data_IF_319204419847
#
_entry.id   IF_319204419847
#
_cell.length_a   1.000
_cell.length_b   1.000
_cell.length_c   1.000
_cell.angle_alpha   90.00
_cell.angle_beta   90.00
_cell.angle_gamma   90.00
#
_symmetry.space_group_name_H-M   'P 1'
#
loop_
_entity.id
_entity.type
_entity.pdbx_description
1 polymer ?
#
# COMPACT_ATOMS: atom_id res chain seq x y z
N UNK A 1 25.89 42.27 -6.94
CA UNK A 1 24.69 41.67 -6.21
C UNK A 1 23.84 40.68 -6.93
N UNK A 2 24.08 39.91 -8.03
CA UNK A 2 22.92 38.74 -8.40
C UNK A 2 23.54 37.77 -8.16
N UNK A 3 24.70 37.00 -7.68
CA UNK A 3 25.50 35.88 -7.77
C UNK A 3 24.47 35.13 -6.15
N UNK A 4 24.59 35.98 -5.26
CA UNK A 4 24.43 35.81 -4.16
C UNK A 4 22.64 35.16 -4.26
N UNK A 5 21.95 35.98 -4.70
CA UNK A 5 21.31 35.71 -4.94
C UNK A 5 20.42 33.86 -5.76
N UNK A 6 20.87 33.68 -6.70
CA UNK A 6 20.91 32.41 -7.26
C UNK A 6 21.09 30.99 -6.26
N UNK A 7 22.10 31.44 -5.24
CA UNK A 7 22.77 30.34 -4.17
C UNK A 7 21.43 30.23 -3.34
N UNK A 8 21.07 31.03 -2.81
CA UNK A 8 19.57 30.62 -1.95
C UNK A 8 18.55 30.25 -2.36
N UNK A 9 18.34 30.50 -3.77
CA UNK A 9 17.45 29.32 -4.19
C UNK A 9 17.55 28.22 -4.31
N UNK A 10 18.82 27.84 -4.12
CA UNK A 10 19.25 26.36 -4.96
C UNK A 10 19.35 25.48 -3.22
N UNK A 11 19.37 26.21 -2.26
CA UNK A 11 19.42 25.84 -0.94
C UNK A 11 18.02 25.52 -0.85
N UNK A 12 16.90 25.84 -0.44
CA UNK A 12 15.56 25.89 -0.75
C UNK A 12 15.06 24.66 -1.27
N UNK A 13 15.25 24.00 -2.25
CA UNK A 13 15.27 22.67 -3.22
C UNK A 13 15.67 21.90 -2.46
N UNK A 14 16.57 21.77 -1.90
CA UNK A 14 17.26 20.32 -0.54
C UNK A 14 17.03 20.55 0.18
N UNK A 15 16.03 21.13 0.87
CA UNK A 15 15.56 21.26 2.16
C UNK A 15 13.96 20.46 1.92
N UNK A 16 13.28 20.27 0.60
CA UNK A 16 12.23 19.15 0.61
C UNK A 16 12.10 18.70 0.79
N UNK A 17 13.15 17.65 1.76
CA UNK A 17 13.33 16.28 2.22
C UNK A 17 11.61 15.76 2.24
N UNK A 18 11.27 15.02 1.76
CA UNK A 18 10.05 14.79 1.78
C UNK A 18 9.68 14.29 3.55
N UNK A 19 8.98 15.10 4.49
CA UNK A 19 8.46 14.61 5.28
C UNK A 19 8.27 13.28 5.52
N UNK A 20 8.98 12.59 5.83
CA UNK A 20 8.61 11.10 5.66
C UNK A 20 7.59 11.05 7.33
N UNK A 21 6.74 11.31 6.93
CA UNK A 21 5.69 11.32 7.61
C UNK A 21 5.82 10.24 9.30
N UNK A 22 5.59 10.29 10.61
CA UNK A 22 6.36 9.47 11.23
C UNK A 22 5.74 8.12 11.01
N UNK A 23 6.72 7.26 10.91
CA UNK A 23 6.13 5.88 11.06
C UNK A 23 5.28 5.73 12.19
N UNK A 24 4.14 5.46 11.40
CA UNK A 24 2.83 4.96 12.22
C UNK A 24 3.37 3.94 12.54
N UNK A 25 3.62 3.77 13.79
CA UNK A 25 4.09 2.05 14.32
C UNK A 25 3.04 1.13 13.71
N UNK A 26 3.30 0.78 12.25
CA UNK A 26 2.21 -0.29 11.68
C UNK A 26 2.21 -1.82 12.62
N UNK A 27 1.47 -1.29 14.01
CA UNK A 27 0.86 -2.31 14.70
C UNK A 27 -0.05 -2.60 14.46
N UNK A 28 -0.72 -2.27 12.81
CA UNK A 28 -2.13 -3.51 12.19
C UNK A 28 -1.12 -4.80 11.37
N UNK A 29 -1.80 -5.83 11.88
CA UNK A 29 -1.67 -6.48 11.13
C UNK A 29 -2.88 -6.54 10.07
N UNK A 30 -2.79 -5.60 9.37
CA UNK A 30 -3.36 -5.23 8.48
C UNK A 30 -3.81 -5.83 7.91
N UNK A 31 -5.24 -6.13 7.63
CA UNK A 31 -5.91 -6.55 7.10
C UNK A 31 -6.41 -6.41 5.74
N UNK A 32 -5.46 -6.82 4.55
CA UNK A 32 -5.17 -6.68 3.43
C UNK A 32 -6.22 -7.80 2.64
N UNK A 33 -6.98 -6.65 2.15
CA UNK A 33 -7.93 -7.18 0.91
C UNK A 33 -7.39 -6.83 -0.64
N UNK A 34 -7.38 -7.56 -1.23
CA UNK A 34 -6.44 -7.68 -2.83
C UNK A 34 -7.84 -8.13 -3.99
N UNK A 35 -8.10 -7.38 -4.47
CA UNK A 35 -9.10 -7.80 -5.33
C UNK A 35 -8.14 -8.00 -6.65
N UNK A 36 -8.91 -9.31 -7.21
CA UNK A 36 -8.48 -10.29 -8.24
C UNK A 36 -9.16 -9.82 -9.45
N UNK A 37 -8.72 -9.39 -10.42
CA UNK A 37 -9.48 -9.02 -11.72
C UNK A 37 -9.58 -10.15 -12.55
N UNK A 38 -10.37 -10.04 -13.91
CA UNK A 38 -10.30 -10.50 -15.07
C UNK A 38 -9.90 -10.13 -16.03
N UNK A 39 -9.61 -10.32 -17.37
CA UNK A 39 -8.92 -10.46 -18.56
C UNK A 39 -9.95 -8.72 -19.29
N UNK A 40 -10.46 -8.55 -18.62
CA UNK A 40 -12.06 -7.55 -18.88
C UNK A 40 -11.82 -6.25 -17.78
N UNK A 41 -10.55 -6.75 -16.65
CA UNK A 41 -10.63 -5.74 -15.59
C UNK A 41 -12.14 -5.75 -15.16
N UNK A 42 -13.16 -6.69 -14.85
CA UNK A 42 -13.56 -6.85 -13.34
C UNK A 42 -13.27 -7.89 -12.59
N UNK A 43 -14.00 -7.38 -11.09
CA UNK A 43 -13.08 -7.98 -9.95
C UNK A 43 -13.61 -9.64 -10.07
N UNK A 44 -13.23 -10.38 -10.02
CA UNK A 44 -13.69 -11.92 -9.85
C UNK A 44 -13.49 -12.39 -8.72
N UNK A 45 -12.96 -12.05 -7.95
CA UNK A 45 -12.45 -12.78 -6.33
C UNK A 45 -11.70 -11.72 -5.29
N UNK A 46 -12.07 -11.70 -4.36
CA UNK A 46 -11.25 -11.16 -3.12
C UNK A 46 -10.38 -11.99 -2.31
N UNK A 47 -9.32 -11.36 -1.86
CA UNK A 47 -8.62 -12.12 -1.36
C UNK A 47 -8.11 -11.27 -0.04
N UNK A 48 -8.37 -12.20 0.98
CA UNK A 48 -7.49 -11.20 2.85
C UNK A 48 -7.23 -11.93 3.07
N UNK A 49 -5.85 -11.08 3.49
CA UNK A 49 -5.02 -11.78 4.53
C UNK A 49 -4.86 -11.16 5.71
N UNK A 50 -4.94 -12.15 6.99
CA UNK A 50 -5.12 -11.87 7.99
C UNK A 50 -4.36 -13.01 8.74
N UNK A 51 -3.24 -12.60 10.18
CA UNK A 51 -2.66 -13.56 10.94
C UNK A 51 -2.20 -14.59 10.26
N UNK A 52 -1.30 -14.02 9.47
CA UNK A 52 -0.56 -15.78 8.13
C UNK A 52 -2.02 -16.56 7.61
N UNK A 53 -3.40 -16.03 7.77
CA UNK A 53 -4.15 -17.05 6.80
C UNK A 53 -4.43 -16.28 5.22
N UNK A 54 -5.04 -16.88 4.60
CA UNK A 54 -5.68 -16.03 3.29
C UNK A 54 -7.13 -16.93 3.04
N UNK A 55 -7.72 -16.15 3.28
CA UNK A 55 -9.16 -16.42 3.14
C UNK A 55 -9.88 -15.47 1.10
N UNK A 56 -10.26 -16.89 0.91
CA UNK A 56 -11.20 -16.21 -0.77
C UNK A 56 -11.34 -16.22 -1.11
N UNK A 57 -12.89 -15.20 -1.39
CA UNK A 57 -13.87 -14.72 -1.41
C UNK A 57 -14.30 -14.90 -3.25
N UNK A 58 -16.03 -15.22 -3.71
CA UNK A 58 -15.98 -14.30 -4.88
C UNK A 58 -16.53 -13.11 -5.01
N UNK A 59 -16.51 -12.30 -6.22
CA UNK A 59 -17.75 -11.17 -6.09
C UNK A 59 -18.59 -10.91 -5.25
N UNK A 60 -19.19 -11.85 -4.99
CA UNK A 60 -20.31 -11.74 -4.11
C UNK A 60 -20.10 -12.14 -2.62
N UNK A 61 -18.92 -11.91 -2.20
CA UNK A 61 -18.39 -12.00 -0.99
C UNK A 61 -18.85 -13.52 -0.44
N UNK A 62 -19.07 -14.26 -0.78
CA UNK A 62 -19.23 -15.53 -0.49
C UNK A 62 -17.72 -16.55 -0.66
N UNK A 63 -17.31 -17.06 0.49
CA UNK A 63 -16.61 -17.87 0.48
C UNK A 63 -16.25 -18.97 -0.34
N UNK A 64 -15.06 -19.01 -0.93
CA UNK A 64 -14.91 -19.87 -2.05
C UNK A 64 -13.36 -21.01 -1.39
N UNK A 65 -12.52 -20.52 -0.50
CA UNK A 65 -11.40 -20.98 0.02
C UNK A 65 -10.47 -20.22 1.52
N UNK A 66 -9.93 -21.54 2.37
CA UNK A 66 -9.13 -21.04 3.22
C UNK A 66 -7.52 -21.83 3.41
N UNK A 67 -6.73 -21.09 3.87
CA UNK A 67 -5.61 -21.56 3.70
C UNK A 67 -4.38 -20.85 4.76
N UNK A 68 -3.59 -21.04 5.56
CA UNK A 68 -2.46 -20.59 6.29
C UNK A 68 -1.55 -20.55 5.05
N UNK A 69 -0.54 -19.42 5.51
CA UNK A 69 0.38 -19.30 4.59
C UNK A 69 1.65 -19.90 5.61
N UNK A 70 2.05 -20.71 4.77
CA UNK A 70 3.39 -21.51 4.93
C UNK A 70 4.76 -20.70 4.78
N UNK A 71 5.17 -20.04 6.06
CA UNK A 71 6.61 -19.41 5.97
C UNK A 71 7.71 -20.23 6.11
#
# INVERSE_FOLDING_TARGET
>A
MTIKIVLISIVCVMTTGCASLPSVEENQTERQVIDIYDSKGNVKEHVIIKDDYITIYDKDWKTKGYGKVQK
#
